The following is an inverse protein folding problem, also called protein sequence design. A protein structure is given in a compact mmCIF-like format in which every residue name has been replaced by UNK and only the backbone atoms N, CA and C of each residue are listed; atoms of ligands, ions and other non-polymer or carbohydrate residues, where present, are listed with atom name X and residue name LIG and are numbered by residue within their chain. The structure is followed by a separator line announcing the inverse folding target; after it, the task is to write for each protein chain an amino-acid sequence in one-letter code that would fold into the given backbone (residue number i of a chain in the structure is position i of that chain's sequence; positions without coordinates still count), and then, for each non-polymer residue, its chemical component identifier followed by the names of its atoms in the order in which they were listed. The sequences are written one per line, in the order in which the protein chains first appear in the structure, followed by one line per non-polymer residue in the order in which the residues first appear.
data_IF_822060716468
#
_entry.id   IF_822060716468
#
_cell.length_a   1.000
_cell.length_b   1.000
_cell.length_c   1.000
_cell.angle_alpha   90.00
_cell.angle_beta   90.00
_cell.angle_gamma   90.00
#
_symmetry.space_group_name_H-M   'P 1'
#
loop_
_entity.id
_entity.type
_entity.pdbx_description
1 polymer ?
#
# COMPACT_ATOMS: atom_id res chain seq x y z
N UNK A 1 -21.10 16.48 2.43
CA UNK A 1 -21.02 15.43 3.85
C UNK A 1 -20.48 14.11 3.11
N UNK A 2 -18.95 13.96 3.50
CA UNK A 2 -18.45 12.96 3.14
C UNK A 2 -18.30 11.67 3.70
N UNK A 3 -19.15 11.39 4.74
CA UNK A 3 -19.24 10.37 5.63
C UNK A 3 -20.41 9.85 6.00
N UNK A 4 -20.81 8.56 5.64
CA UNK A 4 -21.83 7.87 5.65
C UNK A 4 -21.25 6.99 6.96
N UNK A 5 -21.24 7.97 8.43
CA UNK A 5 -21.11 6.93 9.22
C UNK A 5 -22.04 5.92 9.81
N UNK A 6 -23.50 6.30 9.52
CA UNK A 6 -24.24 5.50 9.84
C UNK A 6 -23.89 4.05 8.71
N UNK A 7 -23.47 4.61 7.40
CA UNK A 7 -23.33 2.60 6.58
C UNK A 7 -22.50 1.76 7.34
N UNK A 8 -21.09 2.05 8.28
CA UNK A 8 -20.13 1.78 8.63
C UNK A 8 -20.64 1.18 9.82
N UNK A 9 -22.03 1.92 10.88
CA UNK A 9 -21.89 1.72 11.95
C UNK A 9 -22.58 0.25 12.09
N UNK A 10 -23.70 0.14 10.43
CA UNK A 10 -25.06 -0.89 10.41
C UNK A 10 -24.36 -2.55 10.16
N UNK A 11 -23.33 -2.42 9.88
CA UNK A 11 -22.54 -3.69 9.26
C UNK A 11 -21.66 -4.28 10.17
N UNK A 12 -21.81 -5.38 10.90
CA UNK A 12 -21.16 -5.91 11.60
C UNK A 12 -19.74 -6.36 11.12
N UNK A 13 -19.61 -6.58 9.80
CA UNK A 13 -18.46 -7.09 8.80
C UNK A 13 -17.47 -6.17 8.50
N UNK A 14 -18.28 -4.76 8.24
CA UNK A 14 -17.32 -3.68 7.90
C UNK A 14 -16.59 -3.39 9.06
N UNK A 15 -16.97 -3.43 10.50
CA UNK A 15 -16.45 -2.95 11.97
C UNK A 15 -14.79 -3.48 12.43
N UNK A 16 -15.45 -5.04 11.52
CA UNK A 16 -13.77 -5.37 11.67
C UNK A 16 -12.96 -5.08 10.74
N UNK A 17 -12.92 -5.04 9.87
CA UNK A 17 -12.22 -4.44 8.95
C UNK A 17 -11.75 -3.24 8.99
N UNK A 18 -12.60 -2.37 9.24
CA UNK A 18 -12.55 -0.85 10.05
C UNK A 18 -11.80 -0.98 10.94
N UNK A 19 -11.70 -1.73 12.20
CA UNK A 19 -11.11 -1.82 13.41
C UNK A 19 -9.60 -2.22 12.91
N UNK A 20 -9.53 -3.23 12.01
CA UNK A 20 -7.89 -3.87 11.99
C UNK A 20 -7.33 -2.94 11.18
N UNK A 21 -8.18 -1.89 10.24
CA UNK A 21 -7.31 -0.56 9.47
C UNK A 21 -7.02 0.15 10.32
N UNK A 22 -7.80 0.66 11.18
CA UNK A 22 -7.64 1.21 12.52
C UNK A 22 -5.96 0.93 13.31
N UNK A 23 -6.24 -0.20 14.12
CA UNK A 23 -5.19 -1.01 14.77
C UNK A 23 -3.99 -1.10 13.63
N UNK A 24 -3.93 -1.04 12.10
CA UNK A 24 -2.60 -1.28 11.88
C UNK A 24 -2.17 0.34 11.52
N UNK A 25 -3.42 1.24 11.44
CA UNK A 25 -2.57 2.43 11.34
C UNK A 25 -2.02 3.40 12.85
N UNK A 26 -2.40 2.66 13.49
CA UNK A 26 -2.50 3.07 14.94
C UNK A 26 -0.56 2.14 15.10
N UNK A 27 -0.64 1.02 14.61
CA UNK A 27 0.56 0.46 14.79
C UNK A 27 2.24 0.30 14.28
N UNK A 28 1.41 1.45 13.02
CA UNK A 28 2.45 1.36 11.94
C UNK A 28 2.91 3.47 12.31
N UNK A 29 2.06 3.71 12.27
CA UNK A 29 2.23 5.20 12.90
C UNK A 29 3.19 5.11 14.26
N UNK A 30 3.07 4.07 15.41
CA UNK A 30 4.11 4.37 16.60
C UNK A 30 4.85 3.57 16.39
N UNK A 31 5.27 2.47 14.92
CA UNK A 31 6.21 1.86 14.42
C UNK A 31 7.34 2.53 14.04
N UNK A 32 6.78 3.87 13.38
CA UNK A 32 7.41 4.83 12.77
C UNK A 32 8.11 5.68 13.05
N UNK A 33 7.65 6.56 14.61
CA UNK A 33 7.18 7.16 15.73
C UNK A 33 8.78 6.98 16.33
N UNK A 34 8.49 5.65 16.79
CA UNK A 34 9.98 4.73 17.42
C UNK A 34 11.30 5.06 16.27
N UNK A 35 10.89 4.24 15.13
CA UNK A 35 11.92 3.74 13.93
C UNK A 35 12.53 5.71 13.90
N UNK A 36 11.91 6.29 13.35
CA UNK A 36 12.43 8.07 13.19
C UNK A 36 12.55 8.77 14.22
N UNK A 37 12.67 8.46 15.66
CA UNK A 37 12.90 8.54 17.38
C UNK A 37 14.14 8.17 17.65
N UNK A 38 15.01 8.68 17.93
CA UNK A 38 16.62 8.64 17.98
C UNK A 38 16.54 8.01 19.60
N UNK A 39 15.70 9.24 19.95
CA UNK A 39 15.11 9.45 21.58
C UNK A 39 14.56 8.24 21.98
N UNK A 40 13.32 7.55 21.36
CA UNK A 40 11.99 6.87 21.56
C UNK A 40 13.15 5.74 21.48
N UNK A 41 13.59 5.26 20.49
CA UNK A 41 14.66 3.91 20.38
C UNK A 41 15.39 3.26 20.99
N UNK A 42 15.95 4.71 22.11
CA UNK A 42 17.39 4.53 22.85
C UNK A 42 16.48 3.96 23.91
N UNK A 43 15.23 4.99 24.26
CA UNK A 43 14.33 4.35 25.48
C UNK A 43 13.61 2.98 25.82
N UNK A 44 13.68 2.54 24.59
CA UNK A 44 12.94 0.86 24.50
C UNK A 44 14.46 0.12 24.39
N UNK A 45 15.83 0.48 24.37
CA UNK A 45 16.80 -0.27 24.19
C UNK A 45 17.01 -1.36 23.12
N UNK A 46 16.34 -0.68 21.90
CA UNK A 46 16.50 -1.27 20.28
C UNK A 46 17.98 -1.52 20.41
N UNK A 47 18.79 -0.25 20.32
CA UNK A 47 20.24 -0.11 20.26
C UNK A 47 20.33 -1.50 21.23
N UNK A 48 20.37 -1.85 21.98
CA UNK A 48 21.06 -3.11 22.18
C UNK A 48 20.81 -4.16 21.35
N UNK A 49 19.75 -4.53 20.93
CA UNK A 49 19.32 -5.67 20.28
C UNK A 49 19.81 -5.41 18.45
N UNK A 50 19.54 -4.02 18.25
CA UNK A 50 20.29 -3.90 16.80
C UNK A 50 21.63 -4.03 16.71
N UNK A 51 22.77 -3.86 17.89
CA UNK A 51 23.78 -4.40 18.04
C UNK A 51 23.91 -5.73 18.05
N UNK A 52 23.38 -6.81 18.54
CA UNK A 52 23.53 -7.64 18.83
C UNK A 52 23.28 -8.48 16.91
N UNK A 53 22.20 -7.97 16.42
CA UNK A 53 21.99 -8.45 15.12
C UNK A 53 21.97 -7.33 13.96
N UNK A 54 23.23 -7.46 13.13
CA UNK A 54 23.80 -6.58 12.31
C UNK A 54 22.78 -6.01 11.00
N UNK A 55 21.59 -6.75 10.83
CA UNK A 55 20.30 -6.51 10.07
C UNK A 55 19.76 -5.62 10.39
N UNK A 56 19.64 -5.31 12.20
CA UNK A 56 18.56 -4.94 12.73
C UNK A 56 19.46 -3.42 12.92
N UNK A 57 20.18 -3.35 13.35
CA UNK A 57 21.07 -2.52 13.16
C UNK A 57 20.73 -1.36 12.28
N UNK A 58 21.77 -1.88 10.94
CA UNK A 58 21.48 -1.05 9.22
C UNK A 58 20.39 -0.66 9.00
N UNK A 59 19.21 -1.66 9.13
CA UNK A 59 17.53 -1.12 8.76
C UNK A 59 17.69 0.15 10.13
N UNK A 60 17.31 -0.15 11.49
CA UNK A 60 17.69 1.48 11.97
C UNK A 60 17.82 2.24 12.20
N UNK A 61 19.28 2.28 11.15
CA UNK A 61 20.47 3.53 10.98
C UNK A 61 19.72 3.87 9.74
N UNK A 62 18.82 3.64 8.93
CA UNK A 62 18.47 3.84 7.67
C UNK A 62 17.43 4.59 7.60
N UNK A 63 16.68 4.23 8.55
CA UNK A 63 14.93 4.90 9.03
C UNK A 63 15.03 5.82 9.70
N UNK A 64 16.81 5.89 10.73
CA UNK A 64 16.58 7.21 11.31
C UNK A 64 17.43 8.00 10.93
N UNK A 65 18.04 7.89 9.24
CA UNK A 65 18.70 8.63 8.39
C UNK A 65 18.02 9.15 7.79
N UNK A 66 16.93 8.36 7.04
CA UNK A 66 15.51 8.72 6.34
C UNK A 66 14.88 9.82 6.77
N UNK A 67 14.68 9.41 8.51
CA UNK A 67 14.03 10.08 9.37
C UNK A 67 14.23 11.70 9.53
N UNK A 68 15.60 11.99 9.25
CA UNK A 68 16.07 13.23 9.75
C UNK A 68 15.66 14.52 8.85
N UNK A 69 15.67 14.05 7.26
CA UNK A 69 14.95 14.83 6.13
C UNK A 69 13.47 14.86 6.16
N UNK A 70 13.14 15.71 6.78
CA UNK A 70 11.47 16.33 6.95
C UNK A 70 11.10 16.46 5.35
N UNK A 71 11.79 17.04 4.14
CA UNK A 71 11.50 16.82 2.65
C UNK A 71 11.44 15.63 2.44
N UNK A 72 12.22 14.77 2.53
CA UNK A 72 12.24 13.56 2.13
C UNK A 72 10.49 13.13 2.63
N UNK A 73 10.35 12.64 3.64
CA UNK A 73 9.63 12.19 4.36
C UNK A 73 8.43 12.70 3.75
N UNK A 74 8.15 14.15 3.55
CA UNK A 74 6.79 15.35 2.96
C UNK A 74 6.40 14.50 1.88
N UNK A 75 7.71 14.42 0.69
CA UNK A 75 7.88 14.12 -0.71
C UNK A 75 7.30 12.90 -0.83
N UNK A 76 7.68 12.00 -0.17
CA UNK A 76 7.28 10.18 -0.35
C UNK A 76 5.65 9.86 0.57
N UNK A 77 5.29 10.81 1.32
CA UNK A 77 4.01 11.26 1.22
C UNK A 77 3.46 11.54 0.49
N UNK A 78 3.46 12.81 -0.07
CA UNK A 78 2.77 13.25 -1.04
C UNK A 78 2.67 11.90 -2.28
N UNK A 79 3.73 11.93 -2.81
CA UNK A 79 3.73 10.91 -4.23
C UNK A 79 2.96 10.07 -3.76
N UNK A 80 3.12 9.26 -2.65
CA UNK A 80 1.57 7.93 -1.78
C UNK A 80 0.47 8.73 -2.02
N UNK A 81 0.39 9.65 -1.45
CA UNK A 81 -1.48 9.93 -2.17
C UNK A 81 -1.22 10.29 -2.80
N UNK A 82 -0.73 10.94 -3.87
CA UNK A 82 -1.11 11.12 -5.49
C UNK A 82 -0.90 9.26 -5.95
N UNK A 83 -0.19 9.06 -6.02
CA UNK A 83 -0.58 7.19 -6.55
C UNK A 83 -1.94 6.54 -5.95
N UNK A 84 -2.10 7.05 -4.47
CA UNK A 84 -3.30 6.82 -3.98
C UNK A 84 -4.53 7.12 -5.28
N UNK A 85 -4.70 8.53 -5.27
CA UNK A 85 -5.75 9.42 -6.02
C UNK A 85 -5.77 8.74 -7.66
N UNK A 86 -4.69 8.65 -8.16
CA UNK A 86 -4.16 7.76 -9.77
C UNK A 86 -5.03 6.84 -9.46
N UNK A 87 -4.70 5.52 -8.60
CA UNK A 87 -5.91 4.31 -8.58
C UNK A 87 -7.31 4.53 -8.34
N UNK A 88 -7.31 5.94 -7.37
CA UNK A 88 -9.17 5.53 -7.68
C UNK A 88 -9.58 6.11 -8.60
N UNK A 89 -8.82 7.18 -9.12
CA UNK A 89 -9.04 7.75 -10.41
C UNK A 89 -9.43 6.24 -11.84
N UNK A 90 -8.28 5.49 -11.61
CA UNK A 90 -8.41 4.40 -12.47
C UNK A 90 -9.59 3.67 -12.33
N UNK A 91 -9.91 3.36 -11.26
CA UNK A 91 -11.34 2.32 -10.89
C UNK A 91 -12.76 2.95 -11.41
N UNK A 92 -12.78 4.42 -10.78
CA UNK A 92 -13.85 5.13 -11.20
C UNK A 92 -13.97 5.33 -12.89
N UNK A 93 -13.02 5.57 -13.09
CA UNK A 93 -13.21 5.82 -15.10
C UNK A 93 -13.40 4.52 -15.59
N UNK A 94 -12.68 3.38 -15.08
CA UNK A 94 -13.25 1.76 -15.17
C UNK A 94 -14.45 1.35 -15.33
N UNK A 95 -15.30 2.30 -14.05
CA UNK A 95 -16.91 2.14 -13.53
C UNK A 95 -17.52 2.65 -14.86
N UNK A 96 -17.26 3.86 -15.53
CA UNK A 96 -17.78 4.53 -16.57
C UNK A 96 -17.72 3.90 -17.87
N UNK A 97 -16.73 3.54 -18.47
CA UNK A 97 -16.35 2.65 -19.40
C UNK A 97 -17.10 1.23 -19.54
N UNK A 98 -17.14 0.47 -18.23
CA UNK A 98 -17.88 -0.62 -17.71
C UNK A 98 -19.48 -0.65 -18.29
N UNK A 99 -20.22 0.46 -17.71
CA UNK A 99 -21.31 0.72 -18.28
C UNK A 99 -22.10 0.53 -16.48
N UNK A 100 -21.33 0.65 -15.16
CA UNK A 100 -21.34 0.59 -14.11
C UNK A 100 -21.75 2.10 -13.70
N UNK A 101 -22.65 2.15 -13.49
CA UNK A 101 -23.44 3.63 -13.49
C UNK A 101 -23.47 4.19 -11.93
N UNK A 102 -24.13 2.97 -11.18
CA UNK A 102 -23.94 2.72 -9.45
C UNK A 102 -22.97 3.09 -8.98
N UNK A 103 -21.75 3.18 -9.36
CA UNK A 103 -20.23 3.07 -8.90
C UNK A 103 -20.38 4.98 -8.92
N UNK A 104 -20.27 4.92 -7.85
CA UNK A 104 -20.02 6.89 -7.49
C UNK A 104 -18.40 7.01 -6.99
N UNK A 105 -18.44 7.97 -6.83
CA UNK A 105 -17.12 8.71 -5.95
C UNK A 105 -17.25 8.30 -4.83
N UNK A 106 -18.03 8.23 -4.11
CA UNK A 106 -18.41 7.98 -2.85
C UNK A 106 -17.67 6.09 -2.10
N UNK A 107 -18.53 5.11 -3.35
CA UNK A 107 -18.11 4.13 -3.60
C UNK A 107 -16.47 3.35 -3.65
N UNK A 108 -15.82 4.47 -4.39
CA UNK A 108 -14.67 4.24 -4.55
C UNK A 108 -13.56 5.03 -3.51
N UNK A 109 -13.48 5.88 -3.27
CA UNK A 109 -13.28 6.62 -1.75
C UNK A 109 -13.42 5.45 -0.47
N UNK A 110 -14.30 4.55 -0.80
CA UNK A 110 -14.32 3.72 0.55
C UNK A 110 -13.28 2.46 -0.02
N UNK A 111 -14.35 1.96 -0.56
CA UNK A 111 -13.95 0.17 -1.11
C UNK A 111 -12.51 0.34 -2.21
N UNK A 112 -11.99 1.48 -2.45
CA UNK A 112 -10.09 1.16 -2.61
C UNK A 112 -9.38 1.18 -1.86
N UNK A 113 -9.07 2.43 -0.72
CA UNK A 113 -8.15 2.18 0.08
C UNK A 113 -8.71 1.14 0.95
N UNK A 114 -9.87 0.62 1.32
CA UNK A 114 -9.58 -0.82 1.91
C UNK A 114 -9.54 -1.70 1.21
N UNK A 115 -9.73 -2.18 0.11
CA UNK A 115 -9.65 -3.17 -1.12
C UNK A 115 -7.96 -3.54 -0.75
N UNK A 116 -7.21 -2.43 -0.97
CA UNK A 116 -5.79 -2.16 -1.15
C UNK A 116 -4.91 -3.09 0.52
N UNK A 117 -5.59 -2.28 1.47
CA UNK A 117 -5.39 -2.32 2.71
C UNK A 117 -5.66 -3.82 3.13
N UNK A 118 -6.62 -4.46 2.72
CA UNK A 118 -6.61 -6.16 2.87
C UNK A 118 -6.08 -7.14 1.68
N UNK A 119 -5.64 -6.25 0.32
CA UNK A 119 -4.26 -7.34 -0.33
C UNK A 119 -3.35 -7.24 0.12
N UNK A 120 -2.67 -6.04 1.32
CA UNK A 120 -1.42 -5.88 1.83
C UNK A 120 -1.23 -7.01 2.93
N UNK A 121 -2.53 -7.66 3.42
CA UNK A 121 -2.09 -8.64 3.98
C UNK A 121 -1.51 -9.60 3.72
N UNK A 122 -0.40 -10.09 3.87
CA UNK A 122 0.61 -11.69 3.00
C UNK A 122 -0.37 -12.75 3.00
N UNK A 123 -2.02 -12.90 2.80
CA UNK A 123 -2.41 -14.44 3.13
C UNK A 123 -2.04 -14.96 1.61
N UNK A 124 -2.15 -14.65 0.72
CA UNK A 124 -2.00 -14.80 -0.53
C UNK A 124 -0.62 -14.08 -1.28
N UNK A 125 0.05 -14.61 -2.44
CA UNK A 125 1.29 -14.06 -2.88
C UNK A 125 0.41 -13.35 -3.78
N UNK A 126 1.10 -11.48 -3.73
CA UNK A 126 0.41 -10.82 -4.79
C UNK A 126 -0.57 -10.50 -3.89
N UNK A 127 -1.75 -10.56 -3.34
CA UNK A 127 -2.70 -10.55 -3.13
C UNK A 127 -3.76 -10.98 -4.43
N UNK A 128 -3.40 -11.72 -5.39
CA UNK A 128 -3.74 -12.33 -6.04
C UNK A 128 -4.81 -13.72 -5.30
N UNK A 129 -6.26 -13.56 -6.14
CA UNK A 129 -7.55 -14.20 -4.95
C UNK A 129 -8.13 -13.21 -4.43
N UNK A 130 -7.47 -13.19 -3.07
CA UNK A 130 -7.80 -12.24 -1.73
C UNK A 130 -8.18 -11.11 -2.51
N UNK A 131 -7.66 -10.23 -3.20
CA UNK A 131 -7.72 -8.61 -3.51
C UNK A 131 -9.38 -8.53 -4.39
N UNK A 132 -9.57 -10.01 -5.22
CA UNK A 132 -10.67 -9.72 -6.40
C UNK A 132 -11.82 -10.27 -5.12
N UNK A 133 -11.85 -11.11 -3.91
CA UNK A 133 -12.50 -11.29 -3.20
C UNK A 133 -13.30 -10.02 -2.18
N UNK A 134 -11.99 -8.97 -1.70
CA UNK A 134 -12.19 -8.29 -1.46
C UNK A 134 -12.99 -7.09 -2.13
N UNK A 135 -12.24 -6.71 -3.44
CA UNK A 135 -13.39 -5.36 -4.11
C UNK A 135 -14.16 -5.96 -4.43
N UNK A 136 -14.36 -7.22 -4.48
CA UNK A 136 -16.29 -7.80 -5.11
C UNK A 136 -16.86 -7.36 -3.98
N UNK A 137 -16.90 -7.98 -2.72
CA UNK A 137 -17.50 -7.57 -1.77
C UNK A 137 -17.49 -6.65 -0.93
N UNK A 138 -16.44 -5.53 -1.06
CA UNK A 138 -16.43 -4.12 -0.69
C UNK A 138 -17.68 -3.41 -1.73
N UNK A 139 -17.45 -3.62 -2.77
CA UNK A 139 -18.38 -2.70 -4.04
C UNK A 139 -20.14 -3.28 -3.65
N UNK A 140 -20.08 -4.47 -3.37
CA UNK A 140 -21.77 -5.01 -3.65
C UNK A 140 -21.94 -4.98 -2.26
N UNK A 141 -21.21 -4.95 -1.00
CA UNK A 141 -21.80 -3.97 0.21
C UNK A 141 -22.20 -2.59 0.03
N UNK A 142 -21.28 -1.97 -0.57
CA UNK A 142 -21.33 -0.18 -0.40
C UNK A 142 -22.56 0.12 -1.74
N UNK A 143 -22.84 -0.99 -2.73
CA UNK A 143 -23.46 -0.60 -3.65
C UNK A 143 -24.68 -1.33 -3.08
N UNK A 144 -25.24 -2.02 -2.17
CA UNK A 144 -26.41 -2.97 -1.79
C UNK A 144 -26.90 -3.40 -3.41
N UNK A 145 -26.05 -3.84 -3.82
CA UNK A 145 -26.45 -4.78 -5.11
C UNK A 145 -24.87 -5.99 -6.00
N UNK A 146 -25.85 -7.35 -6.29
CA UNK A 146 -24.18 -8.16 -6.71
C UNK A 146 -23.88 -7.63 -7.55
N UNK A 147 -22.38 -7.13 -7.89
CA UNK A 147 -21.98 -6.58 -9.08
C UNK A 147 -20.68 -7.67 -9.06
N UNK A 148 -19.66 -7.41 -10.37
CA UNK A 148 -18.73 -8.20 -10.40
C UNK A 148 -17.92 -7.07 -10.81
N UNK A 149 -17.85 -5.90 -11.06
CA UNK A 149 -17.38 -4.98 -10.91
C UNK A 149 -16.08 -4.85 -10.38
N UNK A 150 -16.39 -5.28 -8.83
CA UNK A 150 -14.78 -4.92 -8.00
C UNK A 150 -13.92 -6.20 -8.11
N UNK A 151 -14.58 -7.61 -8.63
CA UNK A 151 -13.62 -8.11 -9.13
C UNK A 151 -12.48 -8.30 -10.39
N UNK A 152 -13.44 -7.54 -11.33
CA UNK A 152 -12.97 -7.26 -12.62
C UNK A 152 -12.10 -5.98 -12.72
N UNK A 153 -12.63 -4.84 -11.73
CA UNK A 153 -11.72 -3.34 -11.68
C UNK A 153 -10.17 -3.72 -10.98
N UNK A 154 -10.33 -4.54 -9.78
CA UNK A 154 -8.97 -5.02 -9.61
C UNK A 154 -8.09 -5.83 -10.08
N UNK A 155 -9.06 -6.35 -11.14
CA UNK A 155 -7.71 -7.36 -12.12
C UNK A 155 -7.29 -6.48 -13.32
N UNK A 156 -8.06 -5.90 -13.11
CA UNK A 156 -7.83 -4.94 -14.98
C UNK A 156 -6.69 -3.88 -14.20
N UNK A 157 -6.72 -3.40 -12.93
CA UNK A 157 -5.50 -2.92 -12.45
C UNK A 157 -4.27 -3.36 -12.04
N UNK A 158 -4.62 -4.41 -11.33
CA UNK A 158 -3.33 -5.43 -11.84
C UNK A 158 -2.62 -5.72 -13.02
N UNK A 159 -3.57 -5.64 -14.45
CA UNK A 159 -2.89 -6.32 -15.42
C UNK A 159 -2.57 -5.15 -16.00
N UNK A 160 -2.84 -3.53 -15.83
CA UNK A 160 -2.25 -2.42 -15.79
C UNK A 160 -1.01 -2.41 -15.09
N UNK A 161 -0.86 -2.78 -13.82
CA UNK A 161 0.75 -2.45 -13.17
C UNK A 161 1.43 -3.59 -13.95
N UNK A 162 0.92 -4.96 -14.24
CA UNK A 162 2.17 -5.48 -15.09
C UNK A 162 2.45 -5.09 -16.32
N UNK A 163 2.08 -4.65 -17.33
CA UNK A 163 2.04 -3.94 -18.25
C UNK A 163 3.31 -2.56 -18.06
N UNK A 164 3.19 -1.62 -17.18
CA UNK A 164 4.04 -1.13 -16.97
C UNK A 164 5.28 -1.60 -16.05
N UNK A 165 5.35 -2.68 -15.44
CA UNK A 165 6.35 -3.36 -14.94
C UNK A 165 7.26 -3.90 -15.69
N UNK A 166 6.66 -4.69 -17.32
CA UNK A 166 7.31 -5.47 -18.19
C UNK A 166 7.44 -3.67 -19.13
N UNK A 167 7.45 -3.03 -19.01
CA UNK A 167 8.00 -1.85 -19.71
C UNK A 167 9.24 -1.23 -19.15
N UNK A 168 9.21 -1.29 -17.43
CA UNK A 168 10.15 -0.91 -16.73
C UNK A 168 11.52 -1.97 -16.73
N UNK A 169 10.94 -3.17 -16.83
CA UNK A 169 12.26 -4.57 -16.93
C UNK A 169 12.74 -4.29 -18.14
N UNK A 170 12.19 -3.95 -19.25
CA UNK A 170 12.99 -3.62 -20.91
C UNK A 170 13.89 -2.32 -20.71
N UNK A 171 13.51 -1.89 -20.50
CA UNK A 171 14.89 -0.29 -19.70
C UNK A 171 15.66 -1.20 -18.57
N UNK A 172 15.13 -1.71 -17.70
CA UNK A 172 16.51 -2.41 -17.12
C UNK A 172 17.23 -3.42 -17.05
N UNK A 173 16.42 -3.88 -18.05
CA UNK A 173 17.29 -5.31 -19.14
C UNK A 173 18.20 -4.67 -20.05
N UNK A 174 18.11 -3.12 -20.47
CA UNK A 174 18.70 -2.42 -21.69
C UNK A 174 20.00 -1.38 -21.29
N UNK A 175 20.23 -1.74 -19.71
CA UNK A 175 21.07 -0.48 -19.19
C UNK A 175 22.10 -1.64 -18.64
N UNK A 176 23.14 -1.12 -19.33
CA UNK A 176 24.67 -1.73 -18.79
C UNK A 176 25.04 -1.47 -17.32
N UNK A 177 25.48 -2.70 -16.77
CA UNK A 177 25.75 -2.86 -15.57
C UNK A 177 26.29 -1.36 -14.98
N UNK A 178 26.19 -0.98 -13.99
CA UNK A 178 26.71 -0.21 -13.13
C UNK A 178 28.34 -0.50 -12.86
N UNK A 179 29.22 0.56 -13.51
CA UNK A 179 31.05 0.00 -13.11
C UNK A 179 31.36 -0.44 -11.51
N UNK A 180 30.50 0.17 -10.86
CA UNK A 180 30.39 -0.17 -9.37
C UNK A 180 30.33 -1.61 -8.81
N UNK A 181 29.12 -2.01 -10.06
CA UNK A 181 28.83 -3.55 -9.75
C UNK A 181 29.99 -4.62 -10.47
N UNK A 182 30.62 -3.78 -11.48
CA UNK A 182 32.12 -4.56 -11.94
C UNK A 182 33.28 -4.76 -10.66
N UNK A 183 33.32 -3.71 -10.47
CA UNK A 183 35.01 -3.50 -8.76
C UNK A 183 34.13 -4.24 -7.84
N UNK A 184 33.36 -4.31 -7.50
CA UNK A 184 32.50 -5.12 -6.47
C UNK A 184 32.63 -6.49 -6.46
N UNK A 185 32.08 -7.51 -7.85
CA UNK A 185 32.58 -8.59 -8.31
C UNK A 185 34.24 -8.93 -8.63
N UNK A 186 34.88 -8.03 -8.93
CA UNK A 186 36.04 -8.23 -9.12
C UNK A 186 37.18 -8.02 -8.16
N UNK A 187 36.61 -7.30 -6.97
CA UNK A 187 37.64 -7.41 -5.81
C UNK A 187 36.62 -8.76 -4.83
N UNK A 188 36.04 -9.80 -5.46
CA UNK A 188 35.38 -10.81 -4.80
C UNK A 188 35.94 -11.94 -5.44
N UNK A 189 36.69 -12.07 -6.80
CA UNK A 189 37.23 -13.01 -7.50
C UNK A 189 38.56 -12.60 -7.25
#
# INVERSE_FOLDING_TARGET
MAWDYSFVAGHEQIRWVALLCLLIFLGMTVFFLIAFSQRLSRFLALDKIGHKVKIVHRLLEAFQRFGKNRAIIGGSVLVSLFSQVFAMIFFYQLARIVGEDAVTWKSVLFAVPMGFLVTAIPIAPAGIGVGQVAFHYLFQIYLQKPTQFGATAITAYQLSMVFWAMVGALFYLRRSKPRELEEAVAELA
#
